data_IF_212169509120
#
_entry.id   IF_212169509120
#
_cell.length_a   1.000
_cell.length_b   1.000
_cell.length_c   1.000
_cell.angle_alpha   90.00
_cell.angle_beta   90.00
_cell.angle_gamma   90.00
#
_symmetry.space_group_name_H-M   'P 1'
#
loop_
_entity.id
_entity.type
_entity.pdbx_description
1 polymer ?
#
# COMPACT_ATOMS: atom_id res chain seq x y z
N UNK A 1 0.07 -45.11 -13.83
CA UNK A 1 -1.10 -45.04 -13.02
C UNK A 1 -0.43 -44.17 -12.07
N UNK A 2 -1.02 -43.27 -11.69
CA UNK A 2 -1.00 -42.15 -11.18
C UNK A 2 -1.97 -42.31 -9.73
N UNK A 3 -1.15 -43.22 -8.31
CA UNK A 3 -1.59 -43.48 -7.02
C UNK A 3 -1.59 -42.13 -6.49
N UNK A 4 -2.79 -41.48 -6.12
CA UNK A 4 -2.49 -40.47 -5.29
C UNK A 4 -3.14 -38.97 -5.78
N UNK A 5 -3.31 -38.97 -6.61
CA UNK A 5 -3.49 -37.31 -7.12
C UNK A 5 -2.40 -36.36 -7.21
N UNK A 6 -1.47 -36.55 -7.44
CA UNK A 6 -0.12 -35.99 -6.78
C UNK A 6 0.20 -35.42 -5.79
N UNK A 7 -0.24 -36.32 -4.12
CA UNK A 7 0.04 -35.98 -3.13
C UNK A 7 0.95 -36.95 -2.40
N UNK A 8 1.73 -37.64 -3.30
CA UNK A 8 2.71 -38.90 -2.98
C UNK A 8 1.88 -39.71 -2.49
N UNK A 9 2.92 -40.66 -2.05
CA UNK A 9 2.22 -42.20 -1.50
C UNK A 9 2.91 -42.18 -0.29
N UNK A 10 3.33 -41.69 0.78
CA UNK A 10 4.61 -41.68 2.05
C UNK A 10 3.14 -40.74 2.73
N UNK A 11 3.47 -39.27 2.15
CA UNK A 11 3.03 -38.00 2.97
C UNK A 11 1.74 -37.59 2.28
N UNK A 12 1.18 -38.71 2.10
CA UNK A 12 -0.60 -38.51 2.19
C UNK A 12 -1.08 -37.28 2.14
N UNK A 13 -2.20 -36.58 1.08
CA UNK A 13 -3.07 -35.76 1.78
C UNK A 13 -3.81 -35.47 3.03
N UNK A 14 -3.76 -34.77 3.91
CA UNK A 14 -4.09 -34.94 4.99
C UNK A 14 -4.70 -33.27 5.59
N UNK A 15 -6.70 -33.50 6.07
CA UNK A 15 -6.95 -32.59 6.69
C UNK A 15 -5.98 -31.29 7.90
N UNK A 16 -5.31 -30.19 7.78
CA UNK A 16 -4.91 -29.74 8.48
C UNK A 16 -3.88 -29.69 9.38
N UNK A 17 -2.64 -30.30 8.65
CA UNK A 17 -1.40 -31.03 9.01
C UNK A 17 -0.62 -30.06 10.06
N UNK A 18 -0.97 -28.60 9.83
CA UNK A 18 -0.04 -27.48 10.49
C UNK A 18 -1.05 -26.62 11.53
N UNK A 19 -2.23 -26.98 11.97
CA UNK A 19 -3.52 -26.41 12.56
C UNK A 19 -4.60 -25.61 11.02
N UNK A 20 -5.41 -24.57 11.61
CA UNK A 20 -6.02 -23.40 10.73
C UNK A 20 -5.81 -22.25 11.42
N UNK A 21 -5.85 -21.54 10.27
CA UNK A 21 -5.33 -20.00 10.18
C UNK A 21 -3.53 -19.93 10.75
N UNK A 22 -3.60 -18.50 11.41
CA UNK A 22 -2.34 -18.57 11.24
C UNK A 22 -1.76 -18.89 12.99
N UNK A 23 -0.49 -19.68 13.62
CA UNK A 23 -0.06 -20.44 14.52
C UNK A 23 1.32 -19.65 14.67
N UNK A 24 1.95 -18.71 15.01
CA UNK A 24 2.96 -17.54 14.50
C UNK A 24 4.36 -17.78 15.55
N UNK A 25 3.62 -18.46 16.57
CA UNK A 25 4.29 -18.76 17.77
C UNK A 25 5.67 -19.88 17.96
N UNK A 26 4.72 -20.55 17.50
CA UNK A 26 5.47 -22.08 17.60
C UNK A 26 6.01 -22.81 16.75
N UNK A 27 5.09 -23.84 15.81
CA UNK A 27 5.82 -24.53 15.28
C UNK A 27 5.85 -23.85 13.65
N UNK A 28 4.87 -22.32 13.19
CA UNK A 28 5.04 -21.46 12.37
C UNK A 28 6.17 -20.51 12.57
N UNK A 29 6.55 -20.01 13.56
CA UNK A 29 7.25 -18.87 14.03
C UNK A 29 8.41 -18.85 13.27
N UNK A 30 9.63 -19.63 12.51
CA UNK A 30 10.29 -19.25 11.22
C UNK A 30 9.54 -18.73 10.19
N UNK A 31 7.94 -18.95 9.72
CA UNK A 31 7.76 -18.08 8.78
C UNK A 31 7.09 -17.01 9.22
N UNK A 32 7.00 -16.72 10.42
CA UNK A 32 6.57 -15.25 11.06
C UNK A 32 8.00 -14.35 10.88
N UNK A 33 9.17 -15.10 11.61
CA UNK A 33 9.65 -14.25 11.99
C UNK A 33 10.76 -13.92 10.92
N UNK A 34 10.35 -14.91 9.83
CA UNK A 34 11.49 -14.16 8.34
C UNK A 34 10.34 -13.56 7.44
N UNK A 35 9.49 -13.82 6.99
CA UNK A 35 8.48 -13.14 6.10
C UNK A 35 7.32 -11.53 6.87
N UNK A 36 7.14 -11.95 8.04
CA UNK A 36 5.85 -11.45 8.92
C UNK A 36 6.95 -10.67 9.88
N UNK A 37 8.25 -9.84 10.32
CA UNK A 37 8.45 -9.73 11.23
C UNK A 37 7.55 -8.24 11.71
N UNK A 38 7.36 -8.18 13.24
CA UNK A 38 6.67 -7.21 13.69
C UNK A 38 5.25 -7.81 13.75
N UNK A 39 4.32 -8.95 13.26
CA UNK A 39 3.27 -9.32 13.10
C UNK A 39 2.52 -9.00 14.62
N UNK A 40 3.60 -9.97 15.42
CA UNK A 40 2.97 -9.94 16.95
C UNK A 40 3.88 -8.58 17.84
N UNK A 41 3.22 -8.09 18.50
CA UNK A 41 3.49 -6.97 19.43
C UNK A 41 2.28 -5.72 19.53
N UNK A 42 2.59 -4.57 20.33
CA UNK A 42 1.44 -3.32 20.68
C UNK A 42 2.52 -2.54 20.18
N UNK A 43 2.01 -1.81 19.23
CA UNK A 43 3.12 -0.45 18.84
C UNK A 43 2.07 0.86 19.02
N UNK A 44 2.63 2.12 19.27
CA UNK A 44 2.33 3.50 19.44
C UNK A 44 0.46 3.38 20.25
N UNK A 45 0.52 4.70 20.22
CA UNK A 45 -0.78 5.48 21.16
C UNK A 45 -2.50 4.79 19.83
N UNK A 46 -3.39 4.51 20.53
CA UNK A 46 -4.79 4.04 20.37
C UNK A 46 -5.49 5.37 19.61
N UNK A 47 -5.98 5.69 18.51
CA UNK A 47 -7.06 7.17 18.53
C UNK A 47 -7.88 7.30 18.06
N UNK A 48 -8.84 7.10 19.11
CA UNK A 48 -10.35 7.26 18.97
C UNK A 48 -11.08 8.31 19.48
N UNK A 49 -12.28 9.33 18.86
CA UNK A 49 -12.74 8.36 17.49
C UNK A 49 -11.86 9.21 15.78
N UNK A 50 -11.56 8.09 15.15
CA UNK A 50 -10.64 8.43 14.17
C UNK A 50 -11.22 9.10 13.11
N UNK A 51 -11.22 10.53 12.89
CA UNK A 51 -11.94 11.39 11.98
C UNK A 51 -11.01 11.85 10.19
N UNK A 52 -11.00 10.43 9.55
CA UNK A 52 -10.09 10.78 8.18
C UNK A 52 -10.20 12.08 7.21
N UNK A 53 -11.15 12.66 7.48
CA UNK A 53 -11.03 14.23 6.88
C UNK A 53 -10.33 15.37 7.51
N UNK A 54 -9.71 15.66 8.72
CA UNK A 54 -9.30 15.97 9.51
C UNK A 54 -8.36 16.04 9.06
N UNK A 55 -7.51 15.12 8.60
CA UNK A 55 -5.91 14.35 8.60
C UNK A 55 -6.06 14.52 7.52
N UNK A 56 -6.86 15.17 6.60
CA UNK A 56 -6.83 14.54 5.03
C UNK A 56 -5.52 16.32 4.49
N UNK A 57 -4.70 15.82 4.06
CA UNK A 57 -3.85 16.58 3.39
C UNK A 57 -3.29 15.94 1.94
N UNK A 58 -3.40 15.93 1.04
CA UNK A 58 -3.06 15.63 -0.15
C UNK A 58 -1.31 16.38 -0.78
N UNK A 59 -0.56 16.09 -0.93
CA UNK A 59 0.79 16.12 -1.36
C UNK A 59 0.48 16.02 -2.61
N UNK A 60 0.85 17.45 -3.41
CA UNK A 60 1.68 17.25 -4.77
C UNK A 60 3.27 17.83 -4.99
N UNK A 61 4.00 17.12 -5.84
CA UNK A 61 5.47 17.29 -6.13
C UNK A 61 5.16 18.51 -7.36
N UNK A 62 6.31 19.22 -6.96
CA UNK A 62 6.41 21.32 -8.12
C UNK A 62 6.14 20.30 -9.55
N UNK A 63 7.30 19.12 -9.77
CA UNK A 63 6.98 18.80 -10.94
C UNK A 63 5.81 18.90 -11.79
N UNK A 64 4.79 18.31 -11.06
CA UNK A 64 3.31 17.87 -11.16
C UNK A 64 2.90 18.98 -11.51
N UNK A 65 3.18 20.06 -10.65
CA UNK A 65 2.20 21.78 -11.13
C UNK A 65 1.64 22.04 -12.28
N UNK A 66 2.85 21.83 -13.26
CA UNK A 66 2.87 22.08 -14.46
C UNK A 66 1.32 21.32 -15.25
N UNK A 67 0.98 19.91 -14.64
CA UNK A 67 0.03 19.16 -14.94
C UNK A 67 -1.23 19.38 -14.81
N UNK A 68 -1.52 20.32 -13.60
CA UNK A 68 -2.71 21.13 -13.28
C UNK A 68 -2.85 22.45 -14.50
N UNK A 69 -2.35 23.20 -15.18
CA UNK A 69 -2.44 24.04 -15.99
C UNK A 69 -2.54 23.46 -17.24
N UNK A 70 -3.99 24.00 -18.06
CA UNK A 70 -3.82 23.28 -19.57
C UNK A 70 -2.59 23.85 -20.27
N UNK A 71 -2.28 23.01 -21.53
CA UNK A 71 -1.26 23.41 -22.44
C UNK A 71 -1.86 24.79 -22.81
N UNK A 72 -3.09 25.28 -23.54
CA UNK A 72 -3.36 25.97 -24.08
C UNK A 72 -3.14 26.97 -22.85
N UNK A 73 -3.20 27.36 -21.97
CA UNK A 73 -3.25 28.34 -20.63
C UNK A 73 -1.60 28.98 -20.79
N UNK A 74 -0.72 27.40 -20.81
CA UNK A 74 0.90 28.06 -20.27
C UNK A 74 0.99 28.65 -21.80
N UNK A 75 0.76 27.80 -23.42
CA UNK A 75 1.41 28.53 -24.33
C UNK A 75 0.72 29.60 -24.47
N UNK A 76 -0.08 30.19 -23.94
CA UNK A 76 -0.74 31.80 -24.34
C UNK A 76 -0.10 32.57 -22.73
N UNK A 77 0.55 32.21 -21.87
CA UNK A 77 1.02 33.03 -20.71
C UNK A 77 2.54 32.77 -21.27
N UNK A 78 3.06 31.89 -21.98
CA UNK A 78 4.48 32.35 -22.62
C UNK A 78 4.44 33.19 -23.92
N UNK A 79 3.61 33.21 -24.49
CA UNK A 79 3.30 34.19 -25.19
C UNK A 79 2.97 35.40 -24.76
N UNK A 80 2.53 35.93 -24.20
CA UNK A 80 2.40 37.04 -23.78
C UNK A 80 4.26 37.82 -23.11
N UNK A 81 3.51 39.39 -23.84
CA UNK A 81 4.65 40.07 -23.51
C UNK A 81 4.61 41.34 -21.79
N UNK A 82 3.39 40.84 -21.31
CA UNK A 82 3.29 41.67 -19.99
C UNK A 82 3.64 41.23 -18.76
N UNK A 83 4.60 39.98 -18.93
CA UNK A 83 4.80 39.28 -17.76
C UNK A 83 4.24 38.58 -16.49
N UNK A 84 2.60 38.57 -17.43
CA UNK A 84 1.55 37.47 -16.21
C UNK A 84 1.82 36.35 -16.10
N UNK A 85 2.02 35.24 -14.60
CA UNK A 85 2.61 34.13 -14.70
C UNK A 85 1.31 33.56 -14.31
N UNK A 86 1.07 32.08 -14.95
CA UNK A 86 -0.37 31.86 -14.71
C UNK A 86 -0.29 31.32 -12.82
N UNK A 87 -1.28 31.34 -12.59
CA UNK A 87 -1.77 30.85 -11.11
C UNK A 87 -2.42 29.40 -11.62
N UNK A 88 -2.06 28.80 -10.47
CA UNK A 88 -2.11 27.20 -10.11
C UNK A 88 -2.85 27.08 -8.98
N UNK A 89 -4.45 26.44 -8.98
CA UNK A 89 -5.26 26.10 -7.78
C UNK A 89 -4.24 24.30 -7.32
N UNK A 90 -4.10 24.22 -6.35
CA UNK A 90 -4.05 22.75 -5.81
C UNK A 90 -4.81 22.36 -4.87
N UNK A 91 -5.88 23.21 -4.62
CA UNK A 91 -6.96 23.00 -3.63
C UNK A 91 -8.08 22.00 -4.05
#
# INVERSE_FOLDING_TARGET
MSYGHGHGRIGKRRKHPGGRGNGGLHHHRINFDKYHPGYSGKVGMRHYPLKRNQSFCPAINLDKLWTLVSEQTRVNAAKSKTGAAPITDVV
#
